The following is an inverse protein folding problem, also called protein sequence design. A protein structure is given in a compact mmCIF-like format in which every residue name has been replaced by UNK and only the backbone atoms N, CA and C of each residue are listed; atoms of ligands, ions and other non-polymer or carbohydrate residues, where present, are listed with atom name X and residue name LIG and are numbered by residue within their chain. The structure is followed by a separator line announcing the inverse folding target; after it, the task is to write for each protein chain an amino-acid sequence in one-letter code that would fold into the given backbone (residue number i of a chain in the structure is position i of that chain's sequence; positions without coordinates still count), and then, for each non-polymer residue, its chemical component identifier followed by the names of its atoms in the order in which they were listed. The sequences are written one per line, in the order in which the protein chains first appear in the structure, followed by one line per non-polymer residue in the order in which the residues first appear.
data_IF_736093847219
#
_entry.id   IF_736093847219
#
_cell.length_a   1.000
_cell.length_b   1.000
_cell.length_c   1.000
_cell.angle_alpha   90.00
_cell.angle_beta   90.00
_cell.angle_gamma   90.00
#
_symmetry.space_group_name_H-M   'P 1'
#
loop_
_entity.id
_entity.type
_entity.pdbx_description
1 polymer ?
#
# COMPACT_ATOMS: atom_id res chain seq x y z
N UNK A 1 9.98 9.83 4.71
CA UNK A 1 9.95 8.71 4.20
C UNK A 1 8.58 7.83 4.57
N UNK A 2 7.71 8.32 3.59
CA UNK A 2 6.25 7.58 4.41
C UNK A 2 6.31 6.23 4.62
N UNK A 3 5.36 6.80 6.08
CA UNK A 3 5.38 5.22 7.64
C UNK A 3 4.08 4.43 6.94
N UNK A 4 2.97 4.54 6.38
CA UNK A 4 1.49 4.79 6.23
C UNK A 4 1.34 4.80 4.65
N UNK A 5 1.33 3.71 3.76
CA UNK A 5 0.92 3.96 2.27
C UNK A 5 -0.19 3.23 1.97
N UNK A 6 -1.04 3.19 1.38
CA UNK A 6 -1.76 3.05 0.29
C UNK A 6 -1.74 3.35 -0.73
N UNK A 7 -1.40 2.04 -1.69
CA UNK A 7 -1.38 2.18 -3.15
C UNK A 7 -2.40 1.68 -3.95
N UNK A 8 -3.23 1.79 -4.24
CA UNK A 8 -4.76 2.06 -5.37
C UNK A 8 -4.42 1.99 -6.56
N UNK A 9 -4.56 0.34 -7.17
CA UNK A 9 -4.57 0.29 -8.97
C UNK A 9 -5.46 1.47 -9.28
N UNK A 10 -5.23 1.45 -10.74
CA UNK A 10 -6.06 2.76 -11.54
C UNK A 10 -7.59 2.86 -11.79
N UNK A 11 -8.45 1.44 -11.74
CA UNK A 11 -9.53 0.58 -11.68
C UNK A 11 -9.93 0.71 -10.32
N UNK A 12 -9.60 0.68 -9.82
CA UNK A 12 -9.28 0.54 -8.09
C UNK A 12 -10.09 -1.20 -7.79
N UNK A 13 -9.67 -1.91 -8.60
CA UNK A 13 -9.84 -3.72 -8.18
C UNK A 13 -9.05 -3.79 -7.10
N UNK A 14 -7.65 -3.10 -7.14
CA UNK A 14 -6.15 -3.58 -5.85
C UNK A 14 -5.77 -2.19 -5.33
N UNK A 15 -5.94 -2.76 -4.20
CA UNK A 15 -5.05 -2.21 -3.08
C UNK A 15 -3.82 -2.99 -2.38
N UNK A 16 -2.98 -2.53 -2.17
CA UNK A 16 -1.96 -2.67 -1.10
C UNK A 16 -2.19 -1.29 0.21
N UNK A 17 -1.76 -2.24 1.35
CA UNK A 17 -1.56 -1.16 2.54
C UNK A 17 0.24 -1.34 2.78
N UNK A 18 0.96 -0.77 2.89
CA UNK A 18 2.32 -0.48 3.55
C UNK A 18 2.56 0.14 4.74
N UNK A 19 3.14 -0.31 5.51
CA UNK A 19 3.65 -0.48 6.94
C UNK A 19 5.22 0.06 6.78
N UNK A 20 6.14 1.15 6.87
CA UNK A 20 7.12 1.42 6.99
C UNK A 20 7.98 0.90 6.24
N UNK A 21 7.32 0.64 4.63
CA UNK A 21 7.72 0.55 3.27
C UNK A 21 7.36 -1.32 3.22
N UNK A 22 6.79 -1.97 4.18
CA UNK A 22 6.78 -3.17 4.15
C UNK A 22 5.35 -3.88 3.69
N UNK A 23 4.74 -4.43 3.10
CA UNK A 23 3.54 -4.56 2.47
C UNK A 23 2.97 -5.21 3.78
N UNK A 24 2.09 -4.78 4.23
CA UNK A 24 1.31 -5.38 5.42
C UNK A 24 -0.19 -6.22 5.24
N UNK A 25 -1.07 -5.54 3.77
CA UNK A 25 -2.12 -6.67 3.07
C UNK A 25 -1.75 -5.86 2.02
N UNK A 26 -2.86 -6.79 1.06
CA UNK A 26 -2.90 -6.50 -0.58
C UNK A 26 -4.50 -7.00 -0.50
N UNK A 27 -5.55 -6.55 -0.77
CA UNK A 27 -6.91 -7.07 -1.78
C UNK A 27 -7.64 -6.44 -2.31
N UNK A 28 -8.50 -6.51 -3.03
CA UNK A 28 -9.18 -5.66 -3.99
C UNK A 28 -9.86 -4.40 -3.19
N UNK A 29 -9.72 -4.59 -2.14
CA UNK A 29 -9.93 -3.05 -1.33
C UNK A 29 -9.47 -3.23 0.25
N UNK A 30 -8.89 -1.90 0.63
CA UNK A 30 -8.42 -1.89 1.98
C UNK A 30 -9.34 -1.31 3.10
N UNK A 31 -10.14 -1.98 3.46
CA UNK A 31 -10.91 -1.50 4.77
C UNK A 31 -10.27 -0.30 5.47
N UNK A 32 -11.01 0.58 6.17
CA UNK A 32 -10.98 1.06 7.49
C UNK A 32 -11.01 -0.32 8.78
N UNK A 33 -11.39 -1.60 8.60
CA UNK A 33 -11.17 -2.79 9.78
C UNK A 33 -9.51 -2.75 9.30
N UNK A 34 -8.76 -2.82 8.68
CA UNK A 34 -7.36 -3.32 7.99
C UNK A 34 -6.34 -2.11 8.62
N UNK A 35 -6.92 -0.87 8.20
CA UNK A 35 -6.34 -0.01 8.84
C UNK A 35 -5.99 0.11 10.43
N UNK A 36 -7.49 -0.39 11.06
CA UNK A 36 -7.90 -0.22 12.41
C UNK A 36 -6.66 -1.20 12.92
N UNK A 37 -6.45 -2.55 12.44
CA UNK A 37 -5.92 -4.04 12.76
C UNK A 37 -4.30 -3.16 12.72
N UNK A 38 -3.85 -2.54 11.62
CA UNK A 38 -2.47 -2.24 11.87
C UNK A 38 -1.98 -1.59 12.59
N UNK A 39 -3.18 -0.61 12.86
CA UNK A 39 -2.80 0.82 13.68
C UNK A 39 -2.86 0.62 15.28
N UNK A 40 -3.88 -0.65 15.60
CA UNK A 40 -3.79 -1.17 16.97
C UNK A 40 -2.43 -1.98 17.20
N UNK A 41 -1.76 -2.66 16.29
CA UNK A 41 -0.67 -2.99 16.81
C UNK A 41 0.60 -2.37 16.67
N UNK A 42 0.52 -1.46 15.76
CA UNK A 42 2.16 -0.35 15.54
C UNK A 42 1.43 1.06 15.33
N UNK A 43 0.43 1.46 16.46
CA UNK A 43 -0.11 3.17 16.83
C UNK A 43 0.92 4.28 17.17
N UNK A 44 2.64 3.13 18.17
CA UNK A 44 3.48 3.56 19.27
C UNK A 44 4.62 4.24 17.98
N UNK A 45 4.69 3.64 17.07
CA UNK A 45 5.66 3.27 15.84
C UNK A 45 5.17 4.31 14.55
N UNK A 46 3.98 5.76 14.88
CA UNK A 46 3.80 5.93 13.85
C UNK A 46 4.65 7.32 14.29
N UNK A 47 5.06 7.97 13.18
CA UNK A 47 5.58 9.88 13.32
C UNK A 47 4.53 10.21 12.47
N UNK A 48 3.13 9.95 11.91
CA UNK A 48 2.06 10.70 11.60
C UNK A 48 2.40 11.08 10.23
N UNK A 49 3.32 10.59 9.14
CA UNK A 49 3.75 10.56 7.73
C UNK A 49 3.05 9.46 7.09
N UNK A 50 2.01 9.79 6.01
CA UNK A 50 1.08 9.39 5.08
C UNK A 50 0.99 9.60 3.54
N UNK A 51 0.95 8.32 3.00
CA UNK A 51 1.27 8.63 1.32
C UNK A 51 0.01 7.90 0.65
N UNK A 52 -0.34 8.31 -0.34
CA UNK A 52 -1.62 7.82 -1.54
C UNK A 52 -0.92 7.87 -2.32
N UNK A 53 -1.30 6.85 -2.90
CA UNK A 53 -0.53 6.22 -4.80
C UNK A 53 -1.18 5.84 -5.24
N UNK A 54 -1.86 5.99 -6.87
CA UNK A 54 -1.82 5.63 -7.89
C UNK A 54 -1.29 4.17 -8.70
N UNK A 55 -1.15 3.19 -9.14
CA UNK A 55 -0.45 2.32 -9.64
C UNK A 55 -1.23 2.14 -11.08
N UNK A 56 -0.36 1.95 -11.84
CA UNK A 56 -0.72 1.86 -13.40
C UNK A 56 -1.46 0.58 -13.64
N UNK A 57 -2.88 0.26 -13.99
CA UNK A 57 -2.82 -1.18 -14.26
C UNK A 57 -1.83 -2.11 -15.03
N UNK A 58 -1.07 -1.49 -15.95
CA UNK A 58 -0.24 -2.30 -16.54
C UNK A 58 0.92 -3.27 -15.47
N UNK A 59 0.93 -2.57 -14.84
CA UNK A 59 2.04 -3.31 -13.59
C UNK A 59 1.34 -3.86 -12.69
N UNK A 60 -0.41 -3.64 -12.44
CA UNK A 60 -0.34 -5.19 -11.87
C UNK A 60 -0.65 -6.37 -12.81
N UNK A 61 -1.21 -5.99 -14.04
CA UNK A 61 -1.56 -7.17 -15.00
C UNK A 61 -0.37 -8.13 -15.22
N UNK A 62 0.94 -7.11 -15.37
CA UNK A 62 1.99 -7.69 -15.59
C UNK A 62 2.64 -8.75 -14.51
N UNK A 63 2.41 -8.01 -13.35
CA UNK A 63 3.65 -8.55 -11.59
C UNK A 63 2.29 -10.05 -11.05
N UNK A 64 0.79 -9.17 -11.24
CA UNK A 64 -0.09 -10.21 -10.47
C UNK A 64 -0.10 -9.55 -9.26
N UNK A 65 1.13 -8.94 -8.33
CA UNK A 65 0.95 -8.87 -7.10
C UNK A 65 1.64 -7.54 -6.98
N UNK A 66 1.37 -6.60 -5.72
CA UNK A 66 2.47 -5.75 -5.26
C UNK A 66 3.80 -6.53 -4.28
N UNK A 67 4.92 -5.56 -4.71
CA UNK A 67 6.15 -6.32 -3.71
C UNK A 67 6.18 -6.11 -2.84
N UNK A 68 6.75 -6.92 -1.90
CA UNK A 68 6.91 -6.90 -0.39
C UNK A 68 7.48 -6.03 0.26
N UNK A 69 8.25 -4.79 -0.30
CA UNK A 69 8.32 -3.34 -0.37
C UNK A 69 8.26 -2.48 -0.95
N UNK A 70 7.58 -1.07 -0.31
CA UNK A 70 7.16 -0.15 -1.72
C UNK A 70 8.26 0.26 -2.36
N UNK A 71 9.48 0.34 -2.27
CA UNK A 71 10.42 1.00 -2.45
C UNK A 71 10.96 0.10 -4.07
N UNK A 72 10.26 -0.78 -4.15
CA UNK A 72 10.85 -2.16 -4.94
C UNK A 72 9.53 -1.93 -5.91
N UNK A 73 8.45 -0.66 -5.34
CA UNK A 73 7.03 -0.69 -6.59
C UNK A 73 8.58 0.59 -7.63
N UNK A 74 8.26 0.42 -9.37
CA UNK A 74 8.48 1.09 -10.28
C UNK A 74 7.69 2.43 -10.48
N UNK A 75 8.81 3.53 -9.21
CA UNK A 75 8.22 4.77 -9.46
C UNK A 75 7.58 5.40 -11.19
N UNK A 76 7.66 5.07 -12.03
CA UNK A 76 7.03 5.70 -13.48
C UNK A 76 6.06 5.23 -13.44
N UNK A 77 5.61 4.37 -12.63
CA UNK A 77 4.10 3.51 -12.82
C UNK A 77 3.23 3.97 -11.38
N UNK A 78 3.89 5.06 -10.99
CA UNK A 78 2.53 5.61 -9.66
C UNK A 78 2.50 6.63 -10.10
#
# INVERSE_FOLDING_TARGET
MEQFIIVSGEVGDWEGLYFKGKLFKESHRITTYDIMNLLKDHYKELDGTFGKYTINQDYLETNGLLPSNFKDINKNML
#
